data_IF_377972452859
#
_entry.id   IF_377972452859
#
_cell.length_a   1.000
_cell.length_b   1.000
_cell.length_c   1.000
_cell.angle_alpha   90.00
_cell.angle_beta   90.00
_cell.angle_gamma   90.00
#
_symmetry.space_group_name_H-M   'P 1'
#
loop_
_entity.id
_entity.type
_entity.pdbx_description
1 polymer ?
#
# COMPACT_ATOMS: atom_id res chain seq x y z
N UNK A 1 -10.91 -12.78 10.70
CA UNK A 1 -10.79 -11.85 9.73
C UNK A 1 -10.00 -10.48 9.72
N UNK A 2 -9.65 -10.05 10.86
CA UNK A 2 -8.77 -8.76 10.98
C UNK A 2 -7.48 -9.12 10.65
N UNK A 3 -6.80 -9.99 11.06
CA UNK A 3 -5.80 -10.73 10.19
C UNK A 3 -5.40 -10.88 9.06
N UNK A 4 -6.21 -11.87 8.43
CA UNK A 4 -6.25 -11.66 7.11
C UNK A 4 -6.11 -10.65 6.23
N UNK A 5 -6.48 -9.66 6.64
CA UNK A 5 -6.80 -8.02 5.93
C UNK A 5 -5.48 -7.85 5.84
N UNK A 6 -5.15 -7.85 7.52
CA UNK A 6 -3.49 -7.29 7.85
C UNK A 6 -2.37 -8.15 6.89
N UNK A 7 -2.29 -8.85 6.67
CA UNK A 7 -1.74 -9.88 6.12
C UNK A 7 -1.48 -9.99 4.69
N UNK A 8 -2.72 -10.09 3.88
CA UNK A 8 -2.81 -9.55 2.26
C UNK A 8 -2.51 -7.87 2.24
N UNK A 9 -2.49 -7.28 2.90
CA UNK A 9 -1.94 -5.74 2.46
C UNK A 9 -0.79 -5.97 2.87
N UNK A 10 0.23 -6.72 4.12
CA UNK A 10 1.62 -6.49 3.74
C UNK A 10 2.09 -7.36 2.75
N UNK A 11 0.91 -8.57 2.23
CA UNK A 11 1.90 -9.57 0.94
C UNK A 11 1.81 -8.34 -0.60
N UNK A 12 0.85 -7.63 -0.47
CA UNK A 12 0.52 -6.63 -1.69
C UNK A 12 1.69 -5.67 -1.20
N UNK A 13 1.87 -5.06 -0.45
CA UNK A 13 3.18 -4.14 -0.40
C UNK A 13 4.44 -4.81 -0.68
N UNK A 14 4.62 -5.83 0.18
CA UNK A 14 6.31 -6.86 -0.35
C UNK A 14 6.47 -7.00 -2.04
N UNK A 15 5.08 -7.10 -2.43
CA UNK A 15 5.03 -7.37 -3.76
C UNK A 15 5.10 -6.57 -4.59
N UNK A 16 4.78 -4.82 -4.68
CA UNK A 16 5.00 -3.81 -4.92
C UNK A 16 6.06 -3.16 -4.57
N UNK A 17 6.97 -3.17 -3.23
CA UNK A 17 8.02 -2.87 -3.33
C UNK A 17 9.17 -3.89 -4.39
N UNK A 18 8.81 -5.01 -4.33
CA UNK A 18 9.87 -5.62 -5.58
C UNK A 18 9.66 -5.58 -6.84
N UNK A 19 8.33 -5.05 -6.87
CA UNK A 19 8.33 -4.67 -8.73
C UNK A 19 8.57 -3.50 -9.25
N UNK A 20 8.35 -2.10 -8.25
CA UNK A 20 9.55 -1.04 -8.17
C UNK A 20 10.60 -1.11 -8.01
N UNK A 21 11.16 -2.08 -6.68
CA UNK A 21 12.55 -2.25 -7.48
C UNK A 21 13.45 -2.31 -8.71
N UNK A 22 12.37 -3.30 -9.28
CA UNK A 22 12.71 -3.73 -10.68
C UNK A 22 12.47 -2.73 -11.85
N UNK A 23 11.45 -2.25 -11.99
CA UNK A 23 11.63 -1.20 -12.62
C UNK A 23 12.20 -0.23 -12.64
N UNK A 24 12.82 0.08 -11.17
CA UNK A 24 13.94 1.17 -11.20
C UNK A 24 14.66 0.99 -11.72
N UNK A 25 15.21 -0.32 -11.67
CA UNK A 25 16.34 -1.18 -12.13
C UNK A 25 16.78 -0.76 -13.84
N UNK A 26 15.30 -1.17 -14.70
CA UNK A 26 14.95 -1.36 -15.61
C UNK A 26 14.83 0.55 -16.33
N UNK A 27 15.23 1.31 -15.64
CA UNK A 27 15.63 2.76 -16.58
C UNK A 27 14.14 3.36 -16.36
N UNK A 28 13.09 2.63 -15.99
CA UNK A 28 11.49 3.06 -16.38
C UNK A 28 10.98 3.73 -15.44
N UNK A 29 11.83 4.85 -15.22
CA UNK A 29 10.95 5.68 -14.26
C UNK A 29 9.83 5.99 -14.05
N UNK A 30 9.07 6.04 -15.10
CA UNK A 30 7.63 6.44 -15.08
C UNK A 30 6.56 5.27 -14.33
N UNK A 31 7.46 4.00 -14.73
CA UNK A 31 6.68 2.63 -14.12
C UNK A 31 7.17 2.34 -12.89
N UNK A 32 8.12 2.62 -12.33
CA UNK A 32 8.73 3.13 -11.21
C UNK A 32 7.46 3.84 -10.15
N UNK A 33 7.38 5.24 -10.61
CA UNK A 33 6.21 6.11 -10.19
C UNK A 33 5.34 5.88 -10.00
N UNK A 34 4.59 5.12 -11.03
CA UNK A 34 3.18 4.44 -10.77
C UNK A 34 2.92 3.62 -9.90
N UNK A 35 4.28 2.16 -9.67
CA UNK A 35 4.06 1.02 -8.72
C UNK A 35 4.14 2.04 -7.34
N UNK A 36 4.97 3.13 -7.04
CA UNK A 36 5.47 3.68 -6.07
C UNK A 36 4.05 4.40 -5.52
N UNK A 37 3.10 5.04 -5.83
CA UNK A 37 1.96 5.59 -6.19
C UNK A 37 1.08 4.68 -6.06
N UNK A 38 0.87 3.15 -6.23
CA UNK A 38 0.36 2.24 -6.09
C UNK A 38 0.33 1.43 -4.75
N UNK A 39 1.89 1.56 -4.31
CA UNK A 39 1.99 0.98 -2.99
C UNK A 39 1.58 1.47 -2.18
N UNK A 40 1.74 3.27 -1.98
CA UNK A 40 0.94 4.15 -1.09
C UNK A 40 -0.41 4.48 -1.23
N UNK A 41 -1.24 4.30 -2.37
CA UNK A 41 -2.51 4.28 -2.09
C UNK A 41 -3.29 2.90 -1.63
N UNK A 42 -2.75 1.30 -2.27
CA UNK A 42 -2.78 0.33 -1.20
C UNK A 42 -2.52 0.23 0.80
N UNK A 43 -1.46 1.45 0.97
CA UNK A 43 -1.29 1.22 2.43
C UNK A 43 -2.50 2.46 2.98
N UNK A 44 -2.58 3.64 2.66
CA UNK A 44 -3.30 4.38 2.91
C UNK A 44 -4.98 4.06 2.95
N UNK A 45 -5.57 3.40 2.38
CA UNK A 45 -7.13 2.72 2.45
C UNK A 45 -7.46 2.07 3.84
N UNK A 46 -6.51 1.14 3.81
CA UNK A 46 -7.26 0.49 5.46
C UNK A 46 -6.79 1.59 6.40
N UNK A 47 -5.71 2.39 6.38
CA UNK A 47 -5.15 3.56 7.23
C UNK A 47 -6.01 4.30 7.47
N UNK A 48 -6.83 5.24 6.22
CA UNK A 48 -7.83 6.13 6.31
C UNK A 48 -8.98 5.33 7.12
N UNK A 49 -9.53 4.32 6.76
CA UNK A 49 -10.61 3.48 6.95
C UNK A 49 -10.37 3.68 8.95
N UNK A 50 -9.30 3.01 8.99
CA UNK A 50 -8.92 2.77 10.65
C UNK A 50 -9.18 4.15 11.17
N UNK A 51 -8.57 5.43 10.39
CA UNK A 51 -8.30 6.58 11.01
C UNK A 51 -10.11 7.10 11.56
N UNK A 52 -10.92 6.65 10.28
CA UNK A 52 -12.41 7.04 10.10
C UNK A 52 -13.20 6.59 11.18
N UNK A 53 -12.09 5.07 11.24
CA UNK A 53 -13.50 4.56 12.52
C UNK A 53 -13.30 4.70 13.66
N UNK A 54 -11.62 5.30 14.18
CA UNK A 54 -11.22 5.61 15.25
C UNK A 54 -11.57 7.28 15.74
N UNK A 55 -11.96 8.08 14.76
CA UNK A 55 -12.02 9.50 14.74
C UNK A 55 -13.78 9.69 15.09
N UNK A 56 -14.58 8.53 14.53
CA UNK A 56 -16.03 8.60 14.73
C UNK A 56 -16.53 7.79 16.06
N UNK A 57 -15.52 7.05 16.88
CA UNK A 57 -15.68 6.46 18.22
C UNK A 57 -15.57 7.81 19.46
N UNK A 58 -15.08 8.73 19.13
CA UNK A 58 -14.27 9.94 19.75
C UNK A 58 -15.67 10.73 20.40
N UNK A 59 -16.39 10.87 19.03
CA UNK A 59 -17.78 11.96 19.37
C UNK A 59 -18.94 10.98 20.04
#
# INVERSE_FOLDING_TARGET
>A
MRMVIMAAVVLVAVYTLSYGFWAWKQRNRRGAVGTFLLALAVVAAPVLVWWYHNFRISR
#
